data_IF_952645243677
#
_entry.id   IF_952645243677
#
_cell.length_a   1.000
_cell.length_b   1.000
_cell.length_c   1.000
_cell.angle_alpha   90.00
_cell.angle_beta   90.00
_cell.angle_gamma   90.00
#
_symmetry.space_group_name_H-M   'P 1'
#
loop_
_entity.id
_entity.type
_entity.pdbx_description
1 polymer ?
#
# COMPACT_ATOMS: atom_id res chain seq x y z
N UNK A 1 -11.44 -7.53 -7.15
CA UNK A 1 -9.93 -7.69 -6.76
C UNK A 1 -10.45 -9.17 -5.88
N UNK A 2 -9.20 -10.46 -6.10
CA UNK A 2 -9.66 -11.17 -4.90
C UNK A 2 -9.00 -11.45 -4.10
N UNK A 3 -9.09 -11.18 -2.46
CA UNK A 3 -8.78 -10.83 -1.19
C UNK A 3 -7.48 -11.68 -1.34
N UNK A 4 -6.60 -10.93 -0.73
CA UNK A 4 -4.95 -11.18 -0.50
C UNK A 4 -4.10 -11.14 -1.82
N UNK A 5 -4.97 -10.94 -3.29
CA UNK A 5 -4.04 -10.15 -4.42
C UNK A 5 -3.15 -9.01 -4.62
N UNK A 6 -1.67 -9.32 -4.62
CA UNK A 6 -0.75 -8.62 -4.29
C UNK A 6 -1.62 -7.12 -5.36
N UNK A 7 -2.27 -5.89 -5.02
CA UNK A 7 -2.24 -4.50 -6.05
C UNK A 7 -0.72 -4.66 -6.57
N UNK A 8 -0.34 -4.96 -7.86
CA UNK A 8 1.02 -4.16 -8.39
C UNK A 8 0.63 -2.90 -8.50
N UNK A 9 1.75 -1.99 -7.90
CA UNK A 9 1.60 -0.69 -8.09
C UNK A 9 1.97 -0.62 -10.00
N UNK A 10 1.12 0.33 -10.35
CA UNK A 10 1.15 0.02 -11.78
C UNK A 10 1.79 -0.73 -12.49
N UNK A 11 0.82 -0.77 -14.33
CA UNK A 11 1.56 -1.39 -15.16
C UNK A 11 2.41 -0.36 -15.99
N UNK A 12 2.45 0.80 -15.83
CA UNK A 12 3.36 1.62 -16.16
C UNK A 12 4.48 2.00 -15.54
N UNK A 13 5.03 2.10 -16.51
CA UNK A 13 7.08 1.27 -16.22
C UNK A 13 7.61 0.66 -14.97
N UNK A 14 8.34 -0.54 -15.43
CA UNK A 14 8.80 -1.30 -14.90
C UNK A 14 9.68 0.22 -13.88
N UNK A 15 9.21 -0.48 -12.39
CA UNK A 15 10.08 0.95 -11.24
C UNK A 15 11.89 -0.02 -10.89
N UNK A 16 12.59 1.01 -11.80
CA UNK A 16 13.73 0.88 -11.70
C UNK A 16 14.46 0.84 -10.28
N UNK A 17 13.54 1.30 -9.25
CA UNK A 17 13.89 0.87 -8.19
C UNK A 17 12.89 0.88 -7.40
N UNK A 18 12.58 -0.19 -6.32
CA UNK A 18 11.27 -0.56 -5.08
C UNK A 18 11.98 0.00 -3.54
N UNK A 19 13.05 0.68 -3.74
CA UNK A 19 13.77 1.04 -2.86
C UNK A 19 12.67 2.59 -2.28
N UNK A 20 12.38 2.75 -1.46
CA UNK A 20 11.65 4.22 -1.14
C UNK A 20 12.24 4.60 0.44
N UNK A 21 12.39 6.12 0.46
CA UNK A 21 13.07 6.91 1.55
C UNK A 21 11.73 6.84 2.25
N UNK A 22 10.92 7.14 1.77
CA UNK A 22 9.53 7.60 2.65
C UNK A 22 8.23 7.16 1.11
N UNK A 23 6.86 6.45 1.90
CA UNK A 23 5.76 5.89 1.60
C UNK A 23 4.68 6.44 2.17
N UNK A 24 3.95 7.32 1.26
CA UNK A 24 2.56 7.49 1.44
C UNK A 24 1.32 6.87 0.59
N UNK A 25 0.45 6.19 1.74
CA UNK A 25 -0.42 5.45 1.24
C UNK A 25 -2.16 6.35 1.27
N UNK A 26 -2.81 6.45 0.59
CA UNK A 26 -3.64 7.05 0.13
C UNK A 26 -4.68 6.38 -0.38
N UNK A 27 -6.25 6.16 0.30
CA UNK A 27 -7.67 5.31 -0.07
C UNK A 27 -8.01 6.23 -0.76
N UNK A 28 -8.46 5.65 -1.73
CA UNK A 28 -9.86 6.52 -2.55
C UNK A 28 -10.89 7.02 -1.35
N UNK A 29 -10.88 8.20 -1.96
CA UNK A 29 -11.97 8.86 -1.28
C UNK A 29 -13.96 7.85 -1.81
N UNK A 30 -13.71 7.45 -2.40
CA UNK A 30 -14.67 6.38 -3.06
C UNK A 30 -14.93 5.25 -2.77
N UNK A 31 -13.59 4.49 -1.96
CA UNK A 31 -13.73 3.23 -1.22
C UNK A 31 -15.40 2.85 -0.14
N UNK A 32 -15.36 1.81 -0.58
CA UNK A 32 -16.97 1.37 0.40
C UNK A 32 -16.80 0.18 1.35
N UNK A 33 -15.53 0.09 1.40
CA UNK A 33 -14.88 -1.23 2.39
C UNK A 33 -13.78 -0.36 3.35
N UNK A 34 -13.37 -1.09 4.22
CA UNK A 34 -11.79 -0.88 4.86
C UNK A 34 -10.60 -1.58 3.63
N UNK A 35 -9.71 -1.06 3.60
CA UNK A 35 -8.44 -1.48 2.95
C UNK A 35 -7.24 -1.45 4.13
N UNK A 36 -6.57 -2.79 4.31
CA UNK A 36 -5.64 -3.55 4.90
C UNK A 36 -3.89 -3.10 4.68
N UNK A 37 -3.14 -2.51 5.06
CA UNK A 37 -2.32 -2.70 4.68
C UNK A 37 -1.11 -3.14 5.62
N UNK A 38 -0.17 -3.88 5.32
CA UNK A 38 0.60 -5.01 5.99
C UNK A 38 1.53 -5.81 4.88
N UNK A 39 1.77 -7.14 5.36
CA UNK A 39 2.71 -7.76 4.74
C UNK A 39 1.54 -8.86 3.97
N UNK A 40 2.56 -9.96 3.51
CA UNK A 40 2.01 -10.83 2.76
C UNK A 40 0.81 -11.83 3.11
N UNK A 41 0.76 -12.04 4.78
CA UNK A 41 -0.44 -11.95 5.24
C UNK A 41 -1.05 -11.45 5.64
N UNK A 42 -1.34 -10.47 5.32
CA UNK A 42 -2.18 -9.13 5.41
C UNK A 42 -3.85 -9.32 4.83
N UNK A 43 -4.80 -9.29 5.59
CA UNK A 43 -6.23 -9.84 5.31
C UNK A 43 -7.38 -8.64 6.20
N UNK A 44 -8.02 -8.58 5.20
CA UNK A 44 -9.49 -7.65 5.65
C UNK A 44 -10.23 -8.60 6.78
N UNK A 45 -9.81 -9.35 7.45
CA UNK A 45 -10.37 -10.59 8.78
C UNK A 45 -9.69 -10.37 9.47
N UNK A 46 -8.05 -10.32 9.36
CA UNK A 46 -7.42 -10.45 10.54
C UNK A 46 -6.16 -9.69 11.10
N UNK A 47 -5.23 -9.02 9.64
CA UNK A 47 -4.09 -8.89 9.28
C UNK A 47 -4.06 -7.27 9.07
N UNK A 48 -3.52 -6.19 9.45
CA UNK A 48 -3.00 -5.21 8.67
C UNK A 48 -3.36 -3.66 9.70
N UNK A 49 -2.86 -2.38 8.81
CA UNK A 49 -3.29 -1.35 9.93
C UNK A 49 -4.05 -1.29 8.64
N UNK A 50 -5.81 -0.89 8.87
CA UNK A 50 -6.97 -0.67 8.71
C UNK A 50 -6.91 1.29 7.99
N UNK A 51 -6.84 1.38 6.83
CA UNK A 51 -7.04 2.41 6.24
C UNK A 51 -8.37 2.59 5.58
N UNK A 52 -9.61 3.74 5.62
CA UNK A 52 -10.80 4.02 5.69
C UNK A 52 -10.73 5.06 4.24
N UNK A 53 -11.68 4.93 3.64
CA UNK A 53 -12.12 5.90 2.29
C UNK A 53 -11.49 7.34 2.72
N UNK A 54 -10.60 7.33 1.91
CA UNK A 54 -10.00 9.21 1.88
C UNK A 54 -9.07 9.15 2.96
N UNK A 55 -8.61 8.42 4.06
CA UNK A 55 -7.34 8.38 4.65
C UNK A 55 -6.02 8.25 4.06
N UNK A 56 -4.69 8.70 4.85
CA UNK A 56 -3.75 8.13 4.39
C UNK A 56 -2.58 7.73 5.83
N UNK A 57 -2.01 6.16 4.94
CA UNK A 57 -1.21 6.33 5.86
C UNK A 57 0.75 6.89 5.63
N UNK A 58 0.66 7.39 6.62
CA UNK A 58 2.10 7.67 6.18
C UNK A 58 3.53 7.02 6.99
N UNK A 59 4.49 6.52 5.97
CA UNK A 59 5.84 6.08 6.25
C UNK A 59 6.62 6.51 6.33
N UNK A 60 7.15 7.24 7.56
CA UNK A 60 8.21 8.61 7.54
C UNK A 60 9.40 8.20 6.91
N UNK A 61 9.95 9.30 6.26
CA UNK A 61 11.28 8.87 5.68
C UNK A 61 12.35 8.27 6.73
N UNK A 62 13.19 7.32 6.35
CA UNK A 62 13.57 6.42 6.42
C UNK A 62 15.25 7.01 6.81
N UNK A 63 16.29 6.90 7.21
CA UNK A 63 17.32 7.78 6.99
C UNK A 63 18.03 6.54 6.70
N UNK A 64 19.19 6.76 6.10
CA UNK A 64 20.43 5.85 4.99
C UNK A 64 21.54 5.20 6.08
N UNK A 65 21.60 3.87 6.31
CA UNK A 65 21.18 3.21 5.15
C UNK A 65 20.03 2.69 4.70
N UNK A 66 18.76 2.64 5.63
CA UNK A 66 17.65 2.40 5.38
C UNK A 66 16.33 2.51 4.43
N UNK A 67 15.95 1.54 3.62
CA UNK A 67 15.35 1.94 2.59
C UNK A 67 13.83 0.91 3.06
N UNK A 68 12.43 2.04 2.81
CA UNK A 68 11.04 0.72 1.98
C UNK A 68 11.73 0.23 0.91
N UNK A 69 11.36 -1.52 1.55
CA UNK A 69 11.57 -2.12 -0.09
C UNK A 69 9.45 -1.80 -0.29
N UNK A 70 9.20 -1.83 -1.56
CA UNK A 70 7.74 -1.67 -2.02
C UNK A 70 7.39 -2.80 -1.92
N UNK A 71 8.40 -4.36 -2.23
CA UNK A 71 7.85 -5.44 -3.01
C UNK A 71 7.23 -5.72 -1.19
N UNK A 72 7.70 -5.62 0.17
CA UNK A 72 6.87 -5.96 1.05
C UNK A 72 6.00 -5.08 1.79
N UNK A 73 5.16 -4.22 0.83
CA UNK A 73 4.00 -3.82 1.29
C UNK A 73 3.11 -4.65 0.23
N UNK A 74 1.95 -4.88 0.93
CA UNK A 74 1.14 -6.16 0.45
C UNK A 74 -0.26 -5.04 1.20
N UNK A 75 -1.29 -5.36 0.36
CA UNK A 75 -2.80 -4.59 0.47
C UNK A 75 -3.77 -5.67 0.39
N UNK A 76 -5.22 -5.71 1.33
CA UNK A 76 -6.21 -6.56 0.80
C UNK A 76 -7.63 -5.04 1.47
N UNK A 77 -8.48 -5.54 0.64
CA UNK A 77 -9.62 -4.89 0.78
C UNK A 77 -10.43 -5.79 1.12
N UNK A 78 -11.96 -5.16 1.49
CA UNK A 78 -13.14 -5.57 2.19
C UNK A 78 -13.80 -5.20 0.74
N UNK A 79 -13.54 -4.80 -0.13
CA UNK A 79 -14.46 -4.82 -0.83
C UNK A 79 -14.07 -4.48 -2.30
N UNK A 80 -13.98 -5.51 -3.38
CA UNK A 80 -13.16 -5.56 -4.54
C UNK A 80 -12.94 -4.32 -5.78
N UNK A 81 -13.53 -3.01 -5.37
CA UNK A 81 -13.53 -1.78 -6.40
C UNK A 81 -12.65 -1.14 -5.27
N UNK A 82 -12.53 -1.48 -4.11
CA UNK A 82 -11.68 -0.44 -2.92
C UNK A 82 -9.91 -0.53 -3.61
N UNK A 83 -9.41 0.46 -3.35
CA UNK A 83 -8.17 0.84 -4.07
C UNK A 83 -7.55 1.96 -3.30
N UNK A 84 -5.85 1.93 -2.83
CA UNK A 84 -5.23 2.65 -2.98
C UNK A 84 -4.28 3.54 -3.66
N UNK A 85 -3.39 4.51 -3.97
CA UNK A 85 -2.31 5.44 -4.45
C UNK A 85 -1.16 5.47 -3.70
N UNK A 86 -0.43 4.88 -4.32
CA UNK A 86 1.09 5.05 -3.65
C UNK A 86 1.87 6.27 -3.84
N UNK A 87 2.57 6.68 -3.35
CA UNK A 87 3.40 8.43 -3.19
C UNK A 87 4.75 8.04 -2.61
N UNK A 88 5.31 8.31 -3.27
CA UNK A 88 6.75 7.61 -2.28
C UNK A 88 7.88 8.60 -3.41
N UNK A 89 8.98 8.62 -2.89
CA UNK A 89 10.22 8.77 -3.16
C UNK A 89 11.64 7.57 -3.12
N UNK A 90 11.75 7.53 -4.55
CA UNK A 90 12.59 6.90 -4.89
C UNK A 90 14.39 6.79 -4.42
N UNK A 91 14.94 5.86 -3.45
CA UNK A 91 16.41 6.09 -3.10
C UNK A 91 17.24 5.23 -4.64
#
# INVERSE_FOLDING_TARGET
MTAGTAVTLGSGTSLTSKAAAWVLIQANSTNTGRIFVGDNSVSSSSFGVAVSAGDSLDMPPCHAPNVYNLDQIFIDAEDDNDSVTFIYEVV
#
